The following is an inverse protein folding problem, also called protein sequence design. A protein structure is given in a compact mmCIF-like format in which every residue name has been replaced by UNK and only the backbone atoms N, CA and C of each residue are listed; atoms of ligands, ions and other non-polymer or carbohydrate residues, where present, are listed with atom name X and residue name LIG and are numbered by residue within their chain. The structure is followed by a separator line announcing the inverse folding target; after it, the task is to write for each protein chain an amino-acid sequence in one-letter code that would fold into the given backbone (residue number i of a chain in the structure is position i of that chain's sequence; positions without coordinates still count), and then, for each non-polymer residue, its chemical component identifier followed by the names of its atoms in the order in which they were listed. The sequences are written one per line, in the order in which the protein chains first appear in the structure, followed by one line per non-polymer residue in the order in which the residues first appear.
data_IF_055710000055
#
_entry.id   IF_055710000055
#
_cell.length_a   1.000
_cell.length_b   1.000
_cell.length_c   1.000
_cell.angle_alpha   90.00
_cell.angle_beta   90.00
_cell.angle_gamma   90.00
#
_symmetry.space_group_name_H-M   'P 1'
#
loop_
_entity.id
_entity.type
_entity.pdbx_description
1 polymer ?
#
# COMPACT_ATOMS: atom_id res chain seq x y z
N UNK A 1 -5.46 -1.12 -12.31
CA UNK A 1 -6.62 -0.78 -11.17
C UNK A 1 -7.11 0.28 -11.84
N UNK A 2 -8.69 0.44 -12.11
CA UNK A 2 -10.09 1.00 -12.52
C UNK A 2 -9.91 2.20 -11.53
N UNK A 3 -10.00 3.74 -12.28
CA UNK A 3 -9.80 4.75 -11.83
C UNK A 3 -10.75 5.48 -10.32
N UNK A 4 -11.83 4.47 -9.85
CA UNK A 4 -12.45 4.83 -8.99
C UNK A 4 -11.88 3.60 -7.45
N UNK A 5 -11.24 2.40 -7.88
CA UNK A 5 -10.16 1.41 -7.01
C UNK A 5 -9.47 2.47 -6.50
N UNK A 6 -8.99 3.45 -7.50
CA UNK A 6 -7.85 4.32 -7.08
C UNK A 6 -7.95 5.26 -5.84
N UNK A 7 -9.42 5.82 -6.53
CA UNK A 7 -9.42 6.64 -5.41
C UNK A 7 -10.30 6.24 -3.64
N UNK A 8 -10.93 4.82 -4.03
CA UNK A 8 -11.30 4.78 -2.72
C UNK A 8 -10.30 3.80 -1.83
N UNK A 9 -8.99 3.43 -2.31
CA UNK A 9 -7.68 3.32 -1.88
C UNK A 9 -6.91 4.14 -1.01
N UNK A 10 -6.63 5.29 -1.74
CA UNK A 10 -6.60 6.69 -1.45
C UNK A 10 -7.21 6.91 -0.19
N UNK A 11 -8.17 7.33 -0.26
CA UNK A 11 -9.21 7.29 1.22
C UNK A 11 -8.83 6.73 2.37
N UNK A 12 -8.95 5.61 1.93
CA UNK A 12 -8.67 4.74 2.73
C UNK A 12 -6.78 4.57 3.57
N UNK A 13 -6.29 5.03 2.27
CA UNK A 13 -4.54 4.84 2.62
C UNK A 13 -4.63 6.37 4.01
N UNK A 14 -5.37 7.46 3.72
CA UNK A 14 -5.24 8.36 4.57
C UNK A 14 -5.25 8.04 6.07
N UNK A 15 -6.31 6.74 6.57
CA UNK A 15 -5.91 6.51 8.13
C UNK A 15 -3.89 6.22 8.39
N UNK A 16 -3.20 6.30 7.34
CA UNK A 16 -1.82 6.01 7.66
C UNK A 16 -1.16 7.19 7.75
N UNK A 17 -0.71 7.66 8.92
CA UNK A 17 0.17 8.59 9.71
C UNK A 17 1.30 8.83 8.78
N UNK A 18 2.33 9.50 8.31
CA UNK A 18 3.58 9.38 7.97
C UNK A 18 4.17 8.27 6.87
N UNK A 19 3.21 8.21 5.91
CA UNK A 19 3.14 7.19 4.77
C UNK A 19 3.03 8.99 3.21
N UNK A 20 3.96 8.33 2.49
CA UNK A 20 3.74 9.01 1.17
C UNK A 20 3.03 8.28 0.04
N UNK A 21 2.20 8.48 -0.53
CA UNK A 21 1.77 7.61 -1.61
C UNK A 21 1.79 8.43 -3.31
N UNK A 22 2.36 7.56 -4.31
CA UNK A 22 2.24 8.26 -5.88
C UNK A 22 1.21 7.22 -6.85
N UNK A 23 0.37 8.08 -7.95
CA UNK A 23 -0.34 7.01 -8.71
C UNK A 23 0.43 6.90 -9.63
N UNK A 24 0.61 5.61 -10.34
CA UNK A 24 1.52 5.08 -11.30
C UNK A 24 0.59 4.47 -12.41
N UNK A 25 1.20 4.52 -13.26
CA UNK A 25 0.17 3.91 -14.65
C UNK A 25 -0.68 2.70 -14.01
N UNK A 26 0.28 1.28 -13.03
CA UNK A 26 0.21 0.38 -12.90
C UNK A 26 -1.00 0.43 -11.52
N UNK A 27 -1.02 1.11 -10.33
CA UNK A 27 -1.59 1.24 -9.37
C UNK A 27 -1.03 2.40 -8.43
N UNK A 28 -1.03 2.30 -7.23
CA UNK A 28 -0.79 3.27 -6.42
C UNK A 28 0.65 2.42 -5.63
N UNK A 29 1.41 3.29 -5.55
CA UNK A 29 2.81 3.24 -4.76
C UNK A 29 3.14 3.59 -3.61
N UNK A 30 2.96 2.92 -2.53
CA UNK A 30 2.63 3.73 -1.21
C UNK A 30 4.31 3.46 -0.43
N UNK A 31 4.92 4.64 0.31
CA UNK A 31 6.09 4.31 0.68
C UNK A 31 6.01 4.92 2.30
N UNK A 32 6.84 4.44 2.43
CA UNK A 32 7.07 4.13 4.26
C UNK A 32 8.54 3.85 4.64
N UNK A 33 8.73 4.83 5.63
CA UNK A 33 9.81 5.10 6.37
C UNK A 33 11.06 3.65 6.89
N UNK A 34 9.71 3.01 8.11
CA UNK A 34 10.29 1.32 9.10
C UNK A 34 9.12 0.78 8.34
N UNK A 35 9.94 -0.45 9.28
CA UNK A 35 9.63 -1.80 9.00
C UNK A 35 8.47 -1.75 9.93
N UNK A 36 8.25 -1.39 11.25
CA UNK A 36 6.30 -1.65 11.57
C UNK A 36 5.39 -0.69 10.59
N UNK A 37 5.48 0.53 9.98
CA UNK A 37 4.48 0.48 9.15
C UNK A 37 4.39 -0.14 8.05
N UNK A 38 5.79 -1.26 7.62
CA UNK A 38 5.55 -1.47 6.24
C UNK A 38 4.65 -2.69 6.62
N UNK A 39 4.77 -3.56 7.92
CA UNK A 39 3.88 -4.50 8.74
C UNK A 39 2.81 -3.79 8.36
N UNK A 40 2.18 -2.67 9.17
CA UNK A 40 1.05 -2.59 9.13
C UNK A 40 0.03 -1.93 8.44
N UNK A 41 1.01 -1.53 6.95
CA UNK A 41 0.02 -1.91 6.00
C UNK A 41 0.16 -3.31 5.07
N UNK A 42 1.41 -3.73 4.94
CA UNK A 42 0.75 -5.12 4.63
C UNK A 42 -0.55 -6.20 4.96
N UNK A 43 -0.44 -5.94 6.37
CA UNK A 43 -1.49 -6.71 7.41
C UNK A 43 -3.08 -6.03 6.54
N UNK A 44 -2.96 -4.72 6.40
CA UNK A 44 -4.25 -4.03 5.84
C UNK A 44 -4.41 -4.08 4.26
N UNK A 45 -3.73 -4.45 3.62
CA UNK A 45 -3.63 -4.95 2.41
C UNK A 45 -3.92 -6.42 2.08
N UNK A 46 -3.41 -6.97 2.79
CA UNK A 46 -3.49 -8.75 3.14
C UNK A 46 -5.08 -8.85 3.51
N UNK A 47 -5.72 -7.80 4.55
CA UNK A 47 -7.12 -8.30 4.92
C UNK A 47 -8.19 -7.85 3.57
N UNK A 48 -7.85 -6.60 2.94
CA UNK A 48 -8.54 -6.50 1.84
C UNK A 48 -8.40 -7.52 0.25
N UNK A 49 -7.32 -8.45 0.63
CA UNK A 49 -7.11 -9.03 -0.92
C UNK A 49 -6.43 -8.82 -1.70
N UNK A 50 -5.56 -7.65 -1.49
CA UNK A 50 -4.96 -6.71 -2.57
C UNK A 50 -3.66 -7.88 -3.01
N UNK A 51 -3.54 -7.41 -4.60
CA UNK A 51 -2.64 -7.92 -5.29
C UNK A 51 -1.60 -6.73 -5.43
N UNK A 52 0.00 -6.54 -4.83
CA UNK A 52 0.72 -6.34 -4.87
C UNK A 52 2.46 -6.52 -4.89
N UNK A 53 3.20 -5.56 -5.21
CA UNK A 53 4.93 -5.86 -4.74
C UNK A 53 5.23 -4.77 -3.73
N UNK A 54 6.63 -5.74 -3.69
CA UNK A 54 7.22 -4.86 -2.48
C UNK A 54 8.81 -4.34 -3.08
N UNK A 55 8.96 -3.38 -2.47
CA UNK A 55 10.73 -2.93 -2.99
C UNK A 55 10.69 -2.48 -1.55
N UNK A 56 12.47 -3.20 -1.52
CA UNK A 56 13.10 -2.52 -0.36
C UNK A 56 14.32 -2.30 -1.00
N UNK A 57 14.80 -0.90 -0.70
CA UNK A 57 16.10 -0.89 -1.20
C UNK A 57 17.22 -0.43 0.10
N UNK A 58 18.21 -1.13 -0.01
CA UNK A 58 19.29 -1.01 0.87
C UNK A 58 20.10 0.26 0.74
N UNK A 59 20.21 0.75 -0.63
CA UNK A 59 21.35 1.51 -0.76
C UNK A 59 21.22 2.44 -1.75
N UNK A 60 20.38 2.98 -2.98
CA UNK A 60 20.10 3.96 -3.57
C UNK A 60 19.61 5.10 -3.35
N UNK A 61 20.00 5.76 -4.02
CA UNK A 61 19.83 7.84 -3.82
C UNK A 61 18.85 8.31 -4.27
N UNK A 62 17.97 7.55 -4.70
CA UNK A 62 16.46 7.99 -5.50
C UNK A 62 15.09 7.51 -4.86
N UNK A 63 15.25 7.06 -3.99
CA UNK A 63 14.27 7.14 -2.84
C UNK A 63 13.90 8.69 -1.68
N UNK A 64 12.95 8.95 -1.56
CA UNK A 64 12.98 10.65 -0.86
C UNK A 64 13.06 10.20 0.06
N UNK A 65 14.66 11.07 0.75
CA UNK A 65 15.70 10.62 1.56
C UNK A 65 15.51 9.90 2.97
N UNK A 66 13.96 9.52 3.45
CA UNK A 66 13.06 9.68 4.62
C UNK A 66 12.46 7.63 4.08
N UNK A 67 12.18 7.06 3.07
CA UNK A 67 11.43 6.11 2.81
C UNK A 67 12.07 5.05 2.42
N UNK A 68 12.26 4.10 2.99
CA UNK A 68 13.05 2.80 2.88
C UNK A 68 12.60 1.83 2.27
N UNK A 69 10.58 1.82 2.18
CA UNK A 69 10.27 0.90 1.54
C UNK A 69 9.20 1.32 0.28
N UNK A 70 8.60 0.46 -0.41
CA UNK A 70 7.89 1.05 -1.56
C UNK A 70 6.92 -0.27 -1.19
N UNK A 71 5.52 -0.22 -1.97
CA UNK A 71 4.44 -1.16 -1.61
C UNK A 71 3.48 -0.25 -2.82
N UNK A 72 3.79 -1.76 -4.02
CA UNK A 72 3.23 -1.08 -5.75
C UNK A 72 1.91 -1.81 -5.39
N UNK A 73 0.54 -1.23 -4.97
CA UNK A 73 -0.88 -1.72 -4.96
C UNK A 73 -1.22 -2.22 -6.32
N UNK A 74 -1.19 -3.08 -7.12
CA UNK A 74 -1.88 -3.10 -8.41
C UNK A 74 -3.84 -3.60 -8.99
N UNK A 75 -4.14 -4.29 -7.67
CA UNK A 75 -5.29 -4.25 -7.85
C UNK A 75 -5.47 -4.52 -6.06
N UNK A 76 -7.27 -4.56 -5.65
CA UNK A 76 -7.53 -5.29 -4.80
C UNK A 76 -9.31 -5.54 -4.49
N UNK A 77 -9.72 -6.38 -3.41
CA UNK A 77 -11.02 -6.57 -3.17
C UNK A 77 -11.64 -5.41 -2.90
N UNK A 78 -12.72 -4.59 -3.98
CA UNK A 78 -13.47 -3.85 -3.56
C UNK A 78 -14.76 -4.14 -2.60
N UNK A 79 -15.09 -5.01 -2.43
CA UNK A 79 -15.85 -5.75 -1.27
C UNK A 79 -15.11 -6.38 -0.13
N UNK A 80 -14.12 -6.33 0.41
CA UNK A 80 -13.36 -6.76 0.94
C UNK A 80 -14.13 -6.97 2.57
N UNK A 81 -14.79 -5.46 2.56
CA UNK A 81 -15.50 -5.52 3.99
C UNK A 81 -16.88 -6.41 4.02
N UNK A 82 -17.14 -7.16 3.04
CA UNK A 82 -18.13 -8.18 2.94
C UNK A 82 -17.48 -9.39 3.18
N UNK A 83 -16.21 -9.66 2.87
CA UNK A 83 -15.22 -10.65 2.73
C UNK A 83 -14.02 -11.26 3.97
N UNK A 84 -14.54 -9.93 4.98
CA UNK A 84 -13.53 -10.23 5.88
C UNK A 84 -13.23 -11.49 6.36
N UNK A 85 -12.14 -11.45 6.02
CA UNK A 85 -11.17 -12.72 6.65
C UNK A 85 -10.79 -12.75 7.74
N UNK A 86 -11.24 -13.20 8.75
CA UNK A 86 -11.09 -13.31 9.89
C UNK A 86 -9.87 -14.32 10.25
N UNK A 87 -8.40 -13.67 10.38
CA UNK A 87 -7.24 -14.68 10.49
C UNK A 87 -7.36 -15.37 12.17
N UNK A 88 -7.82 -16.23 12.11
CA UNK A 88 -8.32 -17.39 13.38
C UNK A 88 -6.84 -17.63 14.35
#
# INVERSE_FOLDING_TARGET
MRKEKRVKLVELLAFFKDINFEKCVNGITIYCSNLDKLVEILNFLGGMGAYFNIIYESTEKDFIDKEKYAITVIDYDCDFEKHEQHFI
#
